data_IF_778620369018
#
_entry.id   IF_778620369018
#
_cell.length_a   1.000
_cell.length_b   1.000
_cell.length_c   1.000
_cell.angle_alpha   90.00
_cell.angle_beta   90.00
_cell.angle_gamma   90.00
#
_symmetry.space_group_name_H-M   'P 1'
#
loop_
_entity.id
_entity.type
_entity.pdbx_description
1 polymer ?
#
# COMPACT_ATOMS: atom_id res chain seq x y z
N UNK A 1 -22.32 -4.11 -13.55
CA UNK A 1 -20.37 -3.91 -13.36
C UNK A 1 -20.34 -5.26 -14.84
N UNK A 2 -19.16 -4.34 -15.64
CA UNK A 2 -18.23 -5.00 -16.65
C UNK A 2 -17.85 -5.74 -15.77
N UNK A 3 -17.79 -7.21 -16.48
CA UNK A 3 -17.29 -8.87 -16.48
C UNK A 3 -15.70 -8.75 -16.74
N UNK A 4 -14.37 -8.90 -15.77
CA UNK A 4 -13.52 -9.42 -16.32
C UNK A 4 -13.22 -11.50 -16.63
N UNK A 5 -12.18 -11.66 -17.18
CA UNK A 5 -11.62 -12.83 -17.17
C UNK A 5 -10.34 -13.01 -17.17
N UNK A 6 -9.93 -13.88 -16.24
CA UNK A 6 -8.59 -14.44 -16.15
C UNK A 6 -8.11 -16.06 -16.16
N UNK A 7 -7.23 -16.28 -16.76
CA UNK A 7 -7.06 -18.00 -16.60
C UNK A 7 -5.55 -17.79 -15.73
N UNK A 8 -5.87 -18.78 -14.57
CA UNK A 8 -5.94 -18.86 -13.18
C UNK A 8 -5.76 -19.94 -13.30
N UNK A 9 -4.24 -20.62 -12.80
CA UNK A 9 -4.18 -22.35 -12.49
C UNK A 9 -4.66 -22.61 -11.19
N UNK A 10 -5.05 -24.39 -11.86
CA UNK A 10 -6.07 -25.01 -10.79
C UNK A 10 -5.92 -24.90 -9.38
N UNK A 11 -5.07 -24.80 -8.84
CA UNK A 11 -4.78 -24.89 -7.69
C UNK A 11 -5.00 -23.18 -6.88
N UNK A 12 -4.74 -22.23 -7.89
CA UNK A 12 -5.22 -20.88 -7.10
C UNK A 12 -6.46 -20.82 -7.32
N UNK A 13 -7.24 -21.38 -8.15
CA UNK A 13 -8.97 -21.82 -8.23
C UNK A 13 -9.63 -22.07 -6.95
N UNK A 14 -8.93 -23.64 -6.66
CA UNK A 14 -9.22 -24.35 -5.09
C UNK A 14 -9.12 -23.56 -3.55
N UNK A 15 -8.12 -22.99 -4.27
CA UNK A 15 -7.74 -21.35 -3.14
C UNK A 15 -9.08 -20.68 -2.95
N UNK A 16 -9.02 -20.00 -3.95
CA UNK A 16 -10.27 -19.16 -4.04
C UNK A 16 -11.81 -19.50 -3.63
N UNK A 17 -11.73 -21.18 -3.76
CA UNK A 17 -12.98 -21.99 -3.21
C UNK A 17 -12.77 -22.38 -1.15
N UNK A 18 -11.75 -21.89 -0.96
CA UNK A 18 -11.12 -22.57 -0.07
C UNK A 18 -11.76 -21.34 0.88
N UNK A 19 -11.31 -20.31 0.69
CA UNK A 19 -11.47 -18.48 1.09
C UNK A 19 -13.02 -18.63 0.84
N UNK A 20 -13.51 -18.58 -0.03
CA UNK A 20 -15.35 -18.06 -0.02
C UNK A 20 -15.63 -19.12 0.91
N UNK A 21 -15.53 -20.57 0.87
CA UNK A 21 -16.06 -21.32 2.11
C UNK A 21 -16.10 -21.12 3.54
N UNK A 22 -14.30 -20.64 4.19
CA UNK A 22 -13.83 -19.43 5.01
C UNK A 22 -14.75 -18.65 5.28
N UNK A 23 -14.89 -17.92 4.53
CA UNK A 23 -15.57 -16.53 4.92
C UNK A 23 -17.16 -16.40 4.88
N UNK A 24 -17.83 -17.52 4.54
CA UNK A 24 -19.57 -17.94 3.96
C UNK A 24 -19.88 -17.02 3.12
N UNK A 25 -18.70 -16.63 1.80
CA UNK A 25 -19.35 -16.21 1.08
C UNK A 25 -19.18 -16.65 -0.59
N UNK A 26 -19.89 -16.25 -1.20
CA UNK A 26 -19.98 -16.89 -3.08
C UNK A 26 -18.82 -16.43 -3.68
N UNK A 27 -17.97 -17.21 -4.77
CA UNK A 27 -17.11 -17.19 -5.46
C UNK A 27 -17.13 -15.50 -5.81
N UNK A 28 -17.92 -15.51 -6.26
CA UNK A 28 -17.91 -13.61 -7.34
C UNK A 28 -17.73 -12.13 -6.30
N UNK A 29 -17.93 -12.56 -4.83
CA UNK A 29 -17.62 -11.62 -3.47
C UNK A 29 -16.15 -12.02 -3.27
N UNK A 30 -15.71 -13.05 -3.17
CA UNK A 30 -14.63 -13.71 -2.77
C UNK A 30 -13.77 -12.78 -3.45
N UNK A 31 -13.84 -13.09 -5.08
CA UNK A 31 -13.01 -12.65 -6.09
C UNK A 31 -12.67 -10.87 -5.68
N UNK A 32 -13.49 -10.64 -5.66
CA UNK A 32 -13.67 -9.07 -5.79
C UNK A 32 -13.22 -8.67 -4.62
N UNK A 33 -13.47 -8.94 -3.63
CA UNK A 33 -13.04 -8.69 -2.18
C UNK A 33 -10.79 -8.61 -1.96
N UNK A 34 -10.67 -9.97 -2.65
CA UNK A 34 -9.60 -10.42 -2.92
C UNK A 34 -8.52 -9.24 -3.95
N UNK A 35 -9.37 -9.36 -5.25
CA UNK A 35 -8.71 -7.99 -6.28
C UNK A 35 -8.92 -7.19 -5.30
N UNK A 36 -9.71 -6.14 -4.69
CA UNK A 36 -9.72 -5.01 -3.94
C UNK A 36 -8.58 -4.70 -2.93
N UNK A 37 -7.96 -6.12 -2.27
CA UNK A 37 -6.65 -6.05 -1.61
C UNK A 37 -5.55 -6.21 -2.02
N UNK A 38 -5.41 -7.00 -3.22
CA UNK A 38 -4.29 -7.09 -3.69
C UNK A 38 -4.24 -6.01 -4.27
N UNK A 39 -4.89 -5.24 -4.69
CA UNK A 39 -4.51 -3.65 -5.91
C UNK A 39 -4.03 -2.83 -4.55
N UNK A 40 -4.32 -2.62 -3.34
CA UNK A 40 -3.96 -1.76 -2.44
C UNK A 40 -2.64 -2.17 -2.34
N UNK A 41 -2.07 -3.47 -1.80
CA UNK A 41 -0.66 -4.33 -1.27
C UNK A 41 -0.11 -3.60 -2.56
N UNK A 42 -0.49 -4.21 -3.93
CA UNK A 42 0.29 -3.95 -5.30
C UNK A 42 1.01 -2.65 -5.20
N UNK A 43 0.13 -1.71 -4.97
CA UNK A 43 0.10 -0.22 -4.43
C UNK A 43 1.40 0.32 -3.62
N UNK A 44 1.16 -0.01 -2.34
CA UNK A 44 1.91 0.10 -1.32
C UNK A 44 3.61 -0.60 -1.09
N UNK A 45 3.39 -1.91 -1.95
CA UNK A 45 4.79 -2.38 -2.57
C UNK A 45 5.20 -1.05 -3.61
N UNK A 46 4.85 -0.44 -4.29
CA UNK A 46 5.80 0.47 -5.20
C UNK A 46 6.14 1.16 -4.76
N UNK A 47 4.61 1.99 -4.09
CA UNK A 47 5.03 3.28 -2.87
C UNK A 47 6.15 2.80 -2.08
N UNK A 48 6.42 2.17 -1.39
CA UNK A 48 7.70 1.29 -0.51
C UNK A 48 9.14 1.34 -1.09
N UNK A 49 9.02 0.90 -2.25
CA UNK A 49 10.32 0.47 -3.10
C UNK A 49 10.93 2.08 -3.20
N UNK A 50 9.92 3.18 -4.00
CA UNK A 50 10.25 4.41 -4.38
C UNK A 50 10.52 4.93 -3.69
N UNK A 51 9.88 4.97 -2.14
CA UNK A 51 10.25 6.17 -1.23
C UNK A 51 11.47 5.35 -0.58
N UNK A 52 11.73 4.09 -0.14
CA UNK A 52 13.28 3.74 0.46
C UNK A 52 14.49 4.41 -0.56
N UNK A 53 14.22 4.19 -1.83
CA UNK A 53 15.45 4.29 -2.80
C UNK A 53 15.90 6.02 -3.04
N UNK A 54 14.63 6.62 -2.14
CA UNK A 54 15.07 8.43 -2.43
C UNK A 54 13.98 8.87 -3.60
N UNK A 55 13.66 7.93 -4.43
CA UNK A 55 12.98 8.32 -5.74
C UNK A 55 11.94 9.34 -5.54
N UNK A 56 10.97 8.97 -4.37
CA UNK A 56 9.90 10.03 -4.71
C UNK A 56 9.68 10.90 -3.18
N UNK A 57 9.12 11.36 -2.80
CA UNK A 57 8.53 12.37 -1.32
C UNK A 57 7.51 11.62 -0.27
N UNK A 58 7.40 11.43 0.95
CA UNK A 58 6.96 11.25 1.55
C UNK A 58 5.40 11.24 0.95
N UNK A 59 4.89 12.56 0.50
CA UNK A 59 3.69 12.99 0.46
C UNK A 59 3.40 12.34 -1.19
N UNK A 60 4.41 12.04 -2.57
CA UNK A 60 3.86 11.06 -3.03
C UNK A 60 4.32 9.84 -3.18
N UNK A 61 4.82 9.40 -2.01
CA UNK A 61 4.62 8.01 -2.00
C UNK A 61 2.98 7.85 -0.87
N UNK A 62 2.44 8.48 -0.48
CA UNK A 62 0.90 7.97 0.06
C UNK A 62 0.10 8.21 -1.05
N UNK A 63 -0.02 9.34 -1.40
CA UNK A 63 -0.57 9.22 -2.95
C UNK A 63 -0.46 8.01 -4.07
N UNK A 64 0.65 7.50 -4.06
CA UNK A 64 0.78 5.85 -5.21
C UNK A 64 -0.10 5.22 -4.30
N UNK A 65 0.45 5.02 -3.48
CA UNK A 65 0.19 3.99 -2.13
C UNK A 65 -1.91 3.81 -2.38
N UNK A 66 -1.91 5.18 -2.57
CA UNK A 66 -3.89 5.29 -2.55
C UNK A 66 -4.07 5.74 -0.89
N UNK A 67 -3.43 6.20 -0.05
CA UNK A 67 -4.13 6.31 1.65
C UNK A 67 -3.58 7.67 1.87
N UNK A 68 -4.07 8.22 3.11
CA UNK A 68 -3.96 9.17 3.04
C UNK A 68 -2.27 9.46 4.06
N UNK A 69 -1.66 10.74 4.18
CA UNK A 69 -0.43 11.15 4.55
C UNK A 69 -0.22 10.49 6.01
N UNK A 70 -1.06 10.19 6.69
CA UNK A 70 -1.24 9.66 8.49
C UNK A 70 -1.14 8.26 8.17
N UNK A 71 -1.81 7.54 7.38
CA UNK A 71 -1.87 6.17 7.19
C UNK A 71 -0.74 5.80 6.57
N UNK A 72 -0.15 6.51 5.67
CA UNK A 72 1.28 6.31 4.62
C UNK A 72 2.41 5.94 6.27
N UNK A 73 2.02 6.99 6.90
CA UNK A 73 3.45 6.97 7.94
C UNK A 73 3.21 5.81 9.10
N UNK A 74 2.29 5.43 8.94
CA UNK A 74 2.06 4.15 9.72
C UNK A 74 2.47 3.07 9.31
N UNK A 75 2.40 2.83 7.94
CA UNK A 75 2.90 1.78 6.83
C UNK A 75 4.62 1.74 7.18
N UNK A 76 4.92 3.19 6.79
CA UNK A 76 6.37 3.57 6.95
C UNK A 76 6.54 2.64 8.64
N UNK A 77 6.44 3.13 9.34
CA UNK A 77 6.60 2.45 10.95
C UNK A 77 6.45 1.51 10.98
N UNK A 78 5.51 0.37 10.21
CA UNK A 78 5.17 -1.41 10.37
C UNK A 78 6.26 -1.62 9.73
N UNK A 79 6.85 -1.24 8.69
CA UNK A 79 7.57 -1.82 7.27
C UNK A 79 9.06 -1.13 7.95
N UNK A 80 9.67 -0.64 8.88
CA UNK A 80 10.75 0.28 9.34
C UNK A 80 11.64 0.76 8.09
N UNK A 81 10.30 1.60 7.52
CA UNK A 81 10.85 2.63 6.48
C UNK A 81 11.68 3.55 7.21
N UNK A 82 13.48 4.16 7.04
CA UNK A 82 13.86 5.38 7.40
C UNK A 82 13.04 6.41 7.02
N UNK A 83 12.88 7.87 7.14
CA UNK A 83 13.00 9.00 6.99
C UNK A 83 13.74 9.34 5.94
N UNK A 84 13.86 9.97 4.63
CA UNK A 84 14.98 10.13 3.97
C UNK A 84 15.23 11.70 4.32
N UNK A 85 14.53 12.49 5.36
CA UNK A 85 15.38 13.29 5.69
C UNK A 85 16.92 13.37 6.59
N UNK A 86 17.78 14.00 6.71
CA UNK A 86 19.13 14.46 6.83
C UNK A 86 18.94 15.08 7.94
N UNK A 87 19.47 15.06 8.83
CA UNK A 87 20.02 15.79 9.98
C UNK A 87 19.76 17.23 9.76
N UNK A 88 20.87 17.78 8.75
CA UNK A 88 20.72 19.48 8.31
C UNK A 88 18.87 19.85 7.84
N UNK A 89 18.31 18.55 7.11
CA UNK A 89 16.87 18.76 6.50
C UNK A 89 16.20 19.22 8.21
N UNK A 90 15.86 18.42 9.17
CA UNK A 90 15.62 18.43 10.30
C UNK A 90 16.21 19.85 11.07
N UNK A 91 17.34 20.45 11.00
CA UNK A 91 17.43 21.72 11.55
C UNK A 91 16.95 22.64 11.42
N UNK A 92 16.94 22.79 9.81
CA UNK A 92 16.46 23.91 9.61
C UNK A 92 14.91 23.51 9.24
N UNK A 93 13.90 22.79 9.74
CA UNK A 93 12.79 22.91 9.75
C UNK A 93 12.83 23.33 11.09
N UNK A 94 13.58 23.13 12.07
CA UNK A 94 13.52 23.23 13.93
C UNK A 94 13.77 24.98 13.70
N UNK A 95 14.91 25.58 12.99
CA UNK A 95 14.72 26.81 12.78
C UNK A 95 13.74 27.91 12.30
N UNK A 96 13.18 27.41 11.08
CA UNK A 96 11.78 28.06 10.25
C UNK A 96 10.86 28.32 11.32
N UNK A 97 10.83 27.08 12.12
CA UNK A 97 9.66 26.90 13.30
C UNK A 97 9.85 27.63 14.29
N UNK A 98 10.97 28.54 14.76
CA UNK A 98 11.02 29.81 15.38
C UNK A 98 10.88 30.49 15.08
N UNK A 99 10.65 30.71 13.99
CA UNK A 99 10.39 32.12 13.37
C UNK A 99 8.98 32.57 13.01
N UNK A 100 8.12 31.12 13.38
CA UNK A 100 6.56 31.52 13.12
C UNK A 100 5.62 32.01 14.51
#
# INVERSE_FOLDING_TARGET
MPSISARIPDDERDELEEVAALLGEDKSTTIRKALDEGLKELRIRVAVERYQTGEISVTEAARIAGVPLAEWLDICRERNLTTQLSAADLERDAEAARDL
#
